data_IF_637194161017
#
_entry.id   IF_637194161017
#
_cell.length_a   1.000
_cell.length_b   1.000
_cell.length_c   1.000
_cell.angle_alpha   90.00
_cell.angle_beta   90.00
_cell.angle_gamma   90.00
#
_symmetry.space_group_name_H-M   'P 1'
#
loop_
_entity.id
_entity.type
_entity.pdbx_description
1 polymer ?
#
# COMPACT_ATOMS: atom_id res chain seq x y z
N UNK A 1 -25.03 -28.26 43.03
CA UNK A 1 -24.07 -27.77 41.66
C UNK A 1 -24.36 -26.74 41.87
N UNK A 2 -23.47 -25.58 41.86
CA UNK A 2 -23.09 -24.48 41.74
C UNK A 2 -22.28 -24.19 40.32
N UNK A 3 -22.89 -24.14 39.27
CA UNK A 3 -22.21 -23.78 37.68
C UNK A 3 -21.14 -22.29 37.89
N UNK A 4 -20.12 -22.18 38.21
CA UNK A 4 -19.50 -21.09 38.22
C UNK A 4 -19.50 -21.04 36.78
N UNK A 5 -20.50 -19.46 36.32
CA UNK A 5 -20.30 -19.25 35.23
C UNK A 5 -19.05 -18.43 34.87
N UNK A 6 -17.89 -18.53 33.83
CA UNK A 6 -16.94 -18.13 33.68
C UNK A 6 -17.35 -16.45 33.45
N UNK A 7 -17.63 -15.09 33.47
CA UNK A 7 -18.01 -14.24 32.69
C UNK A 7 -16.77 -14.18 31.95
N UNK A 8 -16.54 -13.76 30.68
CA UNK A 8 -15.77 -13.21 30.25
C UNK A 8 -16.20 -11.44 30.22
N UNK A 9 -15.00 -11.10 30.74
CA UNK A 9 -15.38 -9.41 31.34
C UNK A 9 -15.06 -8.98 29.46
N UNK A 10 -16.26 -7.82 29.41
CA UNK A 10 -16.47 -7.45 28.21
C UNK A 10 -15.01 -6.07 28.32
N UNK A 11 -14.38 -5.70 29.30
CA UNK A 11 -13.08 -4.79 29.17
C UNK A 11 -11.79 -5.88 28.43
N UNK A 12 -12.13 -6.86 28.25
CA UNK A 12 -11.07 -8.09 27.74
C UNK A 12 -11.39 -7.72 26.30
N UNK A 13 -12.58 -7.85 25.91
CA UNK A 13 -12.73 -7.89 24.69
C UNK A 13 -12.73 -6.45 23.58
N UNK A 14 -12.65 -5.27 24.64
CA UNK A 14 -12.77 -3.92 23.99
C UNK A 14 -11.53 -3.65 24.22
N UNK A 15 -10.83 -4.21 24.76
CA UNK A 15 -8.80 -4.54 24.74
C UNK A 15 -8.71 -4.71 23.42
N UNK A 16 -8.81 -5.60 23.20
CA UNK A 16 -8.86 -6.66 21.92
C UNK A 16 -9.26 -6.20 20.61
N UNK A 17 -10.37 -5.01 20.96
CA UNK A 17 -10.72 -4.49 19.60
C UNK A 17 -9.77 -3.34 19.44
N UNK A 18 -9.56 -2.86 20.59
CA UNK A 18 -8.34 -1.24 20.30
C UNK A 18 -7.00 -1.81 19.40
N UNK A 19 -6.73 -2.69 19.78
CA UNK A 19 -5.45 -3.22 19.36
C UNK A 19 -5.36 -4.03 18.35
N UNK A 20 -6.88 -4.54 17.48
CA UNK A 20 -7.14 -4.65 16.12
C UNK A 20 -6.97 -3.39 15.01
N UNK A 21 -7.54 -2.28 15.69
CA UNK A 21 -7.65 -1.08 14.73
C UNK A 21 -6.32 -0.18 14.81
N UNK A 22 -5.25 -0.64 15.11
CA UNK A 22 -3.60 -0.13 14.74
C UNK A 22 -3.32 -0.06 13.33
N UNK A 23 -4.10 -0.87 12.62
CA UNK A 23 -3.23 -1.45 11.32
C UNK A 23 -3.76 -0.46 10.10
N UNK A 24 -5.21 0.12 10.56
CA UNK A 24 -5.45 0.76 9.54
C UNK A 24 -4.40 1.70 8.93
N UNK A 25 -3.57 1.33 8.04
CA UNK A 25 -2.76 1.94 6.95
C UNK A 25 -3.33 3.18 6.06
N UNK A 26 -3.84 4.59 6.83
CA UNK A 26 -4.39 5.67 6.13
C UNK A 26 -3.01 5.53 4.92
N UNK A 27 -3.49 5.01 3.64
CA UNK A 27 -2.62 5.97 2.30
C UNK A 27 -2.75 7.07 2.47
N UNK A 28 -0.96 7.85 2.35
CA UNK A 28 -0.42 8.46 2.43
C UNK A 28 -0.59 9.18 0.86
N UNK A 29 -1.36 9.67 0.38
CA UNK A 29 -1.42 10.42 -0.15
C UNK A 29 -0.91 11.71 -0.67
N UNK A 30 -0.06 11.27 -1.78
CA UNK A 30 1.00 12.15 -2.24
C UNK A 30 0.47 12.89 -3.09
N UNK A 31 0.44 14.50 -2.97
CA UNK A 31 -0.48 15.64 -3.77
C UNK A 31 0.90 16.71 -4.25
N UNK A 32 1.11 16.32 -5.44
CA UNK A 32 1.98 17.30 -5.89
C UNK A 32 1.25 18.56 -6.87
N UNK A 33 1.52 19.42 -6.16
CA UNK A 33 1.09 20.67 -6.99
C UNK A 33 1.80 21.87 -7.32
N UNK A 34 1.25 22.31 -8.72
CA UNK A 34 2.75 23.15 -9.44
C UNK A 34 2.14 24.50 -9.59
N UNK A 35 2.37 25.88 -9.11
CA UNK A 35 1.78 26.76 -9.28
C UNK A 35 2.40 27.57 -10.36
N UNK A 36 2.06 28.62 -11.58
CA UNK A 36 2.78 29.34 -12.42
C UNK A 36 2.82 31.10 -11.75
N UNK A 37 4.00 30.85 -11.68
CA UNK A 37 4.57 32.28 -10.80
C UNK A 37 5.47 33.05 -11.62
N UNK A 38 5.71 32.78 -12.66
CA UNK A 38 6.68 33.10 -13.98
C UNK A 38 6.91 34.51 -14.32
N UNK A 39 7.67 35.41 -14.29
CA UNK A 39 7.96 37.14 -15.06
C UNK A 39 6.80 37.81 -14.44
N UNK A 40 6.79 37.84 -13.25
CA UNK A 40 5.16 38.33 -12.36
C UNK A 40 4.11 38.37 -13.28
N UNK A 41 3.55 37.07 -13.92
CA UNK A 41 2.37 36.74 -14.41
C UNK A 41 1.67 37.10 -15.52
N UNK A 42 3.13 37.32 -16.36
CA UNK A 42 2.86 37.74 -17.71
C UNK A 42 3.03 36.50 -19.05
N UNK A 43 3.80 35.56 -18.45
CA UNK A 43 4.51 34.37 -19.11
C UNK A 43 3.45 32.98 -18.55
N UNK A 44 2.99 32.19 -19.99
CA UNK A 44 2.29 30.60 -19.60
C UNK A 44 3.56 29.38 -19.58
N UNK A 45 3.01 28.70 -18.76
CA UNK A 45 4.41 27.78 -18.60
C UNK A 45 3.19 26.26 -18.51
N UNK A 46 3.77 25.42 -18.97
CA UNK A 46 3.60 24.19 -19.96
C UNK A 46 4.25 23.10 -18.72
N UNK A 47 3.31 22.45 -18.09
CA UNK A 47 4.23 21.34 -17.36
C UNK A 47 3.45 19.90 -17.05
N UNK A 48 4.14 19.25 -16.52
CA UNK A 48 3.69 17.41 -17.06
C UNK A 48 4.75 16.50 -16.37
N UNK A 49 4.06 15.73 -15.82
CA UNK A 49 4.26 14.63 -14.79
C UNK A 49 4.00 13.20 -15.40
N UNK A 50 4.87 12.72 -15.92
CA UNK A 50 4.67 11.61 -16.87
C UNK A 50 5.04 10.55 -15.83
N UNK A 51 4.84 10.08 -15.00
CA UNK A 51 4.61 8.99 -13.88
C UNK A 51 3.39 9.19 -13.08
N UNK A 52 2.69 9.87 -13.12
CA UNK A 52 1.04 10.01 -12.51
C UNK A 52 0.21 10.03 -14.27
N UNK A 53 0.08 11.05 -14.92
CA UNK A 53 -0.29 10.86 -16.12
C UNK A 53 0.45 11.06 -17.48
N UNK A 54 0.31 10.93 -18.32
CA UNK A 54 1.13 11.08 -19.66
C UNK A 54 1.13 12.26 -20.52
N UNK A 55 -0.01 13.31 -19.86
CA UNK A 55 -0.82 14.65 -20.38
C UNK A 55 0.41 15.48 -19.68
N UNK A 56 -0.07 16.62 -20.80
CA UNK A 56 0.65 18.30 -20.25
C UNK A 56 -0.08 19.21 -20.04
N UNK A 57 -0.01 19.88 -18.89
CA UNK A 57 -1.19 21.02 -18.78
C UNK A 57 -0.31 22.32 -19.10
N UNK A 58 -1.28 23.26 -19.84
CA UNK A 58 -1.07 24.40 -19.92
C UNK A 58 -1.39 25.62 -18.68
N UNK A 59 -0.70 26.29 -17.95
CA UNK A 59 -0.65 27.23 -16.74
C UNK A 59 -0.63 28.68 -17.20
N UNK A 60 -1.93 29.08 -17.51
CA UNK A 60 -1.56 30.67 -17.31
C UNK A 60 -1.19 31.06 -16.01
N UNK A 61 -0.62 32.28 -16.02
CA UNK A 61 -0.31 33.42 -14.86
C UNK A 61 -1.45 33.05 -13.95
N UNK A 62 -0.52 33.12 -12.56
CA UNK A 62 -1.42 32.44 -11.31
C UNK A 62 -2.18 31.22 -11.49
N UNK A 63 -1.89 30.37 -12.47
CA UNK A 63 -3.06 28.96 -12.57
C UNK A 63 -2.01 28.19 -11.78
N UNK A 64 -2.35 27.10 -11.00
CA UNK A 64 -2.31 25.93 -10.59
C UNK A 64 -2.64 24.37 -10.87
N UNK A 65 -1.88 23.17 -11.01
CA UNK A 65 -2.43 22.43 -11.46
C UNK A 65 -1.54 21.10 -10.43
N UNK A 66 -3.05 20.22 -10.14
CA UNK A 66 -2.47 19.20 -8.68
C UNK A 66 -2.88 17.66 -9.20
N UNK A 67 -1.60 16.95 -9.17
CA UNK A 67 -1.35 15.77 -9.94
C UNK A 67 -1.48 14.48 -8.03
N UNK A 68 -2.59 14.22 -8.00
CA UNK A 68 -2.86 13.07 -6.62
C UNK A 68 -2.18 11.77 -7.05
N UNK A 69 -0.35 11.33 -6.39
CA UNK A 69 -0.47 10.53 -6.71
C UNK A 69 -0.72 9.02 -5.63
N UNK A 70 -1.68 8.73 -5.92
CA UNK A 70 -2.06 7.66 -5.00
C UNK A 70 -1.39 6.51 -5.64
N UNK A 71 -0.23 6.39 -5.00
CA UNK A 71 0.90 5.20 -4.98
C UNK A 71 0.04 4.08 -4.95
N UNK A 72 0.34 3.15 -6.29
CA UNK A 72 -0.21 1.72 -6.11
C UNK A 72 0.21 0.98 -4.80
N UNK A 73 -0.50 0.55 -3.79
CA UNK A 73 -0.05 0.03 -3.04
C UNK A 73 -0.66 -1.24 -3.41
N UNK A 74 0.49 -2.44 -3.28
CA UNK A 74 0.15 -3.77 -2.95
C UNK A 74 0.32 -4.69 -2.25
N UNK A 75 -0.98 -5.55 -1.91
CA UNK A 75 -0.95 -6.35 -0.29
C UNK A 75 -0.71 -7.61 -1.13
N UNK A 76 -0.04 -8.29 0.06
CA UNK A 76 0.15 -10.03 -0.46
C UNK A 76 0.16 -10.58 0.65
N UNK A 77 -0.32 -11.44 1.35
CA UNK A 77 -0.35 -12.54 3.00
C UNK A 77 1.19 -13.22 3.05
N UNK A 78 2.29 -12.92 3.02
CA UNK A 78 3.06 -13.56 2.88
C UNK A 78 3.20 -14.96 3.51
N UNK A 79 2.22 -15.35 4.55
CA UNK A 79 2.42 -16.69 5.34
C UNK A 79 0.91 -16.91 4.97
N UNK A 80 0.40 -18.34 4.68
CA UNK A 80 -0.95 -19.06 4.28
C UNK A 80 -0.59 -20.13 4.91
N UNK A 81 -1.14 -20.41 6.01
CA UNK A 81 -1.01 -21.73 6.60
C UNK A 81 -1.52 -23.10 5.22
N UNK A 82 -2.97 -22.96 4.89
CA UNK A 82 -3.43 -23.92 3.99
C UNK A 82 -2.01 -23.97 2.59
N UNK A 83 -1.10 -22.71 2.44
CA UNK A 83 -0.38 -23.39 1.22
C UNK A 83 1.11 -22.75 1.52
N UNK A 84 1.45 -22.57 2.71
CA UNK A 84 3.08 -22.36 3.24
C UNK A 84 3.10 -23.43 4.36
N UNK A 85 2.76 -24.05 4.62
CA UNK A 85 3.16 -24.71 5.72
C UNK A 85 4.04 -26.07 5.16
N UNK A 86 4.88 -26.06 4.40
CA UNK A 86 5.61 -26.60 3.68
C UNK A 86 6.81 -26.07 3.74
N UNK A 87 7.58 -25.14 5.02
CA UNK A 87 8.87 -24.13 4.75
C UNK A 87 8.44 -24.24 6.70
N UNK A 88 9.87 -24.22 7.13
CA UNK A 88 10.43 -23.90 8.20
C UNK A 88 10.35 -21.83 8.62
N UNK A 89 11.49 -22.02 7.13
CA UNK A 89 11.60 -20.75 7.09
C UNK A 89 11.28 -20.11 5.38
N UNK A 90 10.42 -19.00 5.31
CA UNK A 90 9.73 -18.87 3.95
C UNK A 90 10.27 -17.34 3.66
N UNK A 91 11.37 -17.74 2.63
CA UNK A 91 11.70 -16.27 1.84
C UNK A 91 11.37 -16.18 0.83
N UNK A 92 11.08 -14.71 0.61
CA UNK A 92 9.69 -14.27 -0.49
C UNK A 92 11.08 -13.46 -1.28
N UNK A 93 10.94 -12.71 -2.69
CA UNK A 93 11.64 -11.73 -3.13
C UNK A 93 10.12 -11.22 -3.45
N UNK A 94 10.48 -9.79 -3.43
CA UNK A 94 8.81 -8.74 -3.69
C UNK A 94 9.47 -8.15 -5.36
N UNK A 95 8.79 -8.51 -6.39
CA UNK A 95 9.07 -7.72 -7.78
C UNK A 95 7.38 -6.84 -8.12
N UNK A 96 7.24 -5.88 -8.76
CA UNK A 96 6.86 -4.79 -9.57
C UNK A 96 5.02 -5.53 -9.62
N UNK A 97 5.38 -7.23 -10.35
CA UNK A 97 4.35 -8.11 -11.03
C UNK A 97 4.01 -8.47 -9.78
N UNK A 98 4.28 -8.58 -8.28
CA UNK A 98 3.72 -9.64 -7.27
C UNK A 98 5.78 -10.49 -6.50
N UNK A 99 5.14 -10.99 -5.67
CA UNK A 99 6.25 -11.64 -4.50
C UNK A 99 5.94 -13.14 -5.39
N UNK A 100 7.57 -13.40 -4.69
CA UNK A 100 8.08 -14.53 -5.28
C UNK A 100 8.55 -15.67 -4.40
N UNK A 101 7.92 -16.50 -4.20
CA UNK A 101 8.66 -17.48 -2.94
C UNK A 101 9.56 -18.26 -3.28
N UNK A 102 10.82 -18.49 -2.79
CA UNK A 102 11.95 -19.15 -3.27
C UNK A 102 12.22 -20.24 -2.36
N UNK A 103 12.16 -21.36 -3.29
CA UNK A 103 12.44 -22.61 -2.35
C UNK A 103 13.69 -23.32 -2.09
N UNK A 104 14.36 -22.93 -1.22
CA UNK A 104 15.61 -23.90 -0.94
C UNK A 104 15.78 -25.39 -1.36
N UNK A 105 15.30 -25.94 -2.14
CA UNK A 105 14.87 -27.57 -2.47
C UNK A 105 15.48 -28.05 -3.71
N UNK A 106 16.72 -28.89 -4.15
CA UNK A 106 16.68 -29.01 -5.45
C UNK A 106 15.36 -29.37 -6.34
N UNK A 107 15.51 -28.62 -7.37
CA UNK A 107 14.57 -29.27 -8.51
C UNK A 107 12.77 -28.21 -8.15
N UNK A 108 12.69 -27.23 -6.90
CA UNK A 108 11.77 -26.67 -6.91
C UNK A 108 11.44 -25.43 -7.79
N UNK A 109 10.53 -25.25 -8.28
CA UNK A 109 10.53 -23.31 -9.09
C UNK A 109 10.74 -22.66 -8.40
N UNK A 110 11.00 -21.47 -8.58
CA UNK A 110 10.32 -20.51 -7.83
C UNK A 110 8.82 -20.24 -8.45
N UNK A 111 7.83 -19.46 -7.20
CA UNK A 111 6.78 -19.96 -7.69
C UNK A 111 6.38 -17.96 -7.10
N UNK A 112 5.72 -17.70 -8.20
CA UNK A 112 4.96 -16.33 -7.96
C UNK A 112 3.85 -15.71 -8.21
N UNK A 113 3.24 -15.27 -7.11
CA UNK A 113 1.75 -14.65 -6.87
C UNK A 113 1.76 -13.04 -7.41
N UNK A 114 0.72 -12.90 -8.00
CA UNK A 114 -0.04 -11.54 -8.01
C UNK A 114 -0.04 -10.99 -6.76
N UNK A 115 -0.07 -9.40 -6.66
CA UNK A 115 -0.20 -8.40 -5.79
C UNK A 115 -2.02 -8.75 -5.36
N UNK A 116 -2.66 -8.68 -4.40
CA UNK A 116 -3.84 -8.16 -4.30
C UNK A 116 -3.85 -6.69 -4.14
#
# INVERSE_FOLDING_TARGET
MTIVGKGVSFLWVLILIVLSANNSRVLGQLIIEVTNALDNGSLDLTVACPNIDGKSYLLHPGGFHEWINTGASHMFNMYVPSRDNDCEECHWFAKETGPCRVYNRPNKPTICSKWD
#
